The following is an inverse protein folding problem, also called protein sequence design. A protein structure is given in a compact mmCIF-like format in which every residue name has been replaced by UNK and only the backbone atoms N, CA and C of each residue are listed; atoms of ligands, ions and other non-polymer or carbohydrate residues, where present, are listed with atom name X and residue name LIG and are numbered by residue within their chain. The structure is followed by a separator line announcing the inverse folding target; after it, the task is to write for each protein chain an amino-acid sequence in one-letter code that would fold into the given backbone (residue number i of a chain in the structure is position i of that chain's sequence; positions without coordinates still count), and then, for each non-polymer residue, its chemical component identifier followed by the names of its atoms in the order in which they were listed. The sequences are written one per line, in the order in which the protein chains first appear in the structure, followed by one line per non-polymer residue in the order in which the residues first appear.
data_IF_825266111042
#
_entry.id   IF_825266111042
#
_cell.length_a   1.000
_cell.length_b   1.000
_cell.length_c   1.000
_cell.angle_alpha   90.00
_cell.angle_beta   90.00
_cell.angle_gamma   90.00
#
_symmetry.space_group_name_H-M   'P 1'
#
loop_
_entity.id
_entity.type
_entity.pdbx_description
1 polymer ?
#
# COMPACT_ATOMS: atom_id res chain seq x y z
N UNK A 1 -7.39 14.54 -4.69
CA UNK A 1 -7.80 13.47 -5.50
C UNK A 1 -9.11 12.60 -6.22
N UNK A 2 -9.45 12.58 -7.17
CA UNK A 2 -10.62 12.08 -7.68
C UNK A 2 -10.11 11.08 -8.71
N UNK A 3 -11.11 9.69 -8.31
CA UNK A 3 -10.61 8.20 -8.78
C UNK A 3 -12.08 7.96 -9.70
N UNK A 4 -11.93 7.53 -10.56
CA UNK A 4 -13.97 6.69 -11.34
C UNK A 4 -12.86 5.18 -11.50
N UNK A 5 -13.56 4.07 -11.20
CA UNK A 5 -13.39 2.84 -11.79
C UNK A 5 -14.54 2.09 -11.98
N UNK A 6 -14.56 0.87 -12.46
CA UNK A 6 -15.40 -0.31 -12.10
C UNK A 6 -15.11 -1.34 -12.07
N UNK A 7 -15.42 -2.26 -10.99
CA UNK A 7 -15.38 -3.12 -10.58
C UNK A 7 -16.77 -4.31 -11.00
N UNK A 8 -16.59 -5.24 -11.52
CA UNK A 8 -17.45 -6.47 -11.89
C UNK A 8 -18.25 -6.11 -13.13
N UNK A 9 -18.30 -4.94 -13.54
CA UNK A 9 -19.48 -4.00 -14.42
C UNK A 9 -20.05 -2.97 -13.61
N UNK A 10 -20.41 -3.14 -12.23
CA UNK A 10 -20.44 -2.23 -11.88
C UNK A 10 -19.49 -0.17 -11.59
N UNK A 11 -20.60 0.63 -11.79
CA UNK A 11 -19.28 2.17 -11.66
C UNK A 11 -18.91 2.53 -10.09
N UNK A 12 -17.86 2.59 -9.72
CA UNK A 12 -17.10 3.19 -8.44
C UNK A 12 -16.77 4.41 -8.29
N UNK A 13 -17.04 5.36 -8.00
CA UNK A 13 -16.20 6.97 -7.89
C UNK A 13 -15.68 7.14 -6.38
N UNK A 14 -14.77 7.93 -5.92
CA UNK A 14 -14.31 8.44 -5.04
C UNK A 14 -13.85 9.88 -5.39
N UNK A 15 -14.12 10.71 -3.79
CA UNK A 15 -13.20 11.85 -4.22
C UNK A 15 -12.38 11.59 -2.58
N UNK A 16 -11.31 12.16 -2.48
CA UNK A 16 -10.74 11.82 -1.84
C UNK A 16 -9.72 13.49 -1.74
N UNK A 17 -9.94 14.65 -0.18
CA UNK A 17 -9.56 15.48 0.10
C UNK A 17 -8.91 15.69 1.36
N UNK A 18 -7.67 16.56 1.38
CA UNK A 18 -7.26 16.68 2.86
C UNK A 18 -5.74 17.62 2.42
N UNK A 19 -5.17 17.31 4.05
CA UNK A 19 -3.97 18.46 4.19
C UNK A 19 -2.67 17.59 4.90
N UNK A 20 -1.65 17.52 4.18
CA UNK A 20 -0.64 16.92 4.84
C UNK A 20 0.49 17.85 5.75
N UNK A 21 0.67 17.84 6.67
CA UNK A 21 1.86 19.14 7.68
C UNK A 21 3.11 18.08 7.73
N UNK A 22 4.04 18.53 7.97
CA UNK A 22 5.73 18.13 7.94
C UNK A 22 6.28 19.82 9.04
N UNK A 23 6.69 19.15 10.27
CA UNK A 23 7.56 20.19 11.06
C UNK A 23 8.85 19.69 11.44
N UNK A 24 9.82 20.00 11.04
CA UNK A 24 11.05 19.27 11.38
C UNK A 24 11.56 19.89 12.60
N UNK A 25 11.58 19.61 13.80
CA UNK A 25 12.01 19.51 15.05
C UNK A 25 13.54 19.81 15.20
N UNK A 26 14.45 19.61 14.15
CA UNK A 26 16.28 19.13 14.09
C UNK A 26 16.52 18.75 12.53
N UNK A 27 17.55 18.15 12.79
CA UNK A 27 18.38 17.61 11.59
C UNK A 27 17.70 16.39 11.44
N UNK A 28 17.33 15.22 12.70
CA UNK A 28 16.73 14.03 12.48
C UNK A 28 15.32 13.67 12.78
N UNK A 29 15.00 14.70 13.43
CA UNK A 29 13.18 14.80 13.98
C UNK A 29 12.28 15.31 13.38
N UNK A 30 11.23 14.87 13.46
CA UNK A 30 10.24 15.52 12.76
C UNK A 30 8.76 14.93 12.80
N UNK A 31 7.64 16.09 12.55
CA UNK A 31 6.41 15.65 13.33
C UNK A 31 5.71 15.50 11.75
N UNK A 32 4.71 14.50 11.45
CA UNK A 32 4.20 14.62 10.32
C UNK A 32 2.88 14.37 11.33
N UNK A 33 1.84 15.22 10.23
CA UNK A 33 0.56 15.47 10.26
C UNK A 33 -0.46 14.93 9.40
N UNK A 34 -1.32 14.34 9.46
CA UNK A 34 -2.31 14.74 8.14
C UNK A 34 -3.95 14.25 8.51
N UNK A 35 -4.73 15.22 7.68
CA UNK A 35 -5.77 15.36 7.58
C UNK A 35 -6.71 15.07 6.43
N UNK A 36 -7.30 13.70 6.20
CA UNK A 36 -8.13 13.41 5.02
C UNK A 36 -9.52 12.98 4.99
N UNK A 37 -10.34 13.18 4.08
CA UNK A 37 -11.77 12.48 4.00
C UNK A 37 -11.96 11.78 2.36
N UNK A 38 -12.16 10.32 2.39
CA UNK A 38 -12.75 10.04 1.23
C UNK A 38 -14.29 9.69 1.43
N UNK A 39 -14.60 10.70 -0.19
CA UNK A 39 -16.50 10.29 -0.06
C UNK A 39 -16.44 9.48 -1.47
N UNK A 40 -17.11 8.31 -0.93
CA UNK A 40 -17.82 7.46 -2.31
C UNK A 40 -18.76 8.94 -3.08
N UNK A 41 -18.53 8.16 -4.37
CA UNK A 41 -19.45 8.80 -5.28
C UNK A 41 -20.18 8.19 -5.82
N UNK A 42 -21.04 7.01 -5.55
CA UNK A 42 -21.80 5.81 -6.21
C UNK A 42 -22.60 5.66 -5.22
N UNK A 43 -21.86 5.31 -3.58
CA UNK A 43 -23.07 5.72 -2.44
C UNK A 43 -22.89 6.31 -1.46
N UNK A 44 -23.10 6.26 -0.09
CA UNK A 44 -23.26 7.64 0.65
C UNK A 44 -21.85 6.82 2.33
N UNK A 45 -21.05 6.30 1.35
CA UNK A 45 -19.64 5.65 2.20
C UNK A 45 -18.70 7.28 2.19
N UNK A 46 -18.11 7.05 3.23
CA UNK A 46 -17.27 7.99 3.70
C UNK A 46 -16.10 7.13 4.90
N UNK A 47 -14.62 7.67 4.68
CA UNK A 47 -14.09 7.86 5.54
C UNK A 47 -13.14 9.41 6.10
N UNK A 48 -12.96 9.41 7.34
CA UNK A 48 -12.37 10.61 7.13
C UNK A 48 -11.08 9.28 8.07
N UNK A 49 -9.67 10.30 8.31
CA UNK A 49 -8.38 10.38 8.88
C UNK A 49 -7.72 11.44 9.67
N UNK A 50 -7.72 10.91 10.87
CA UNK A 50 -6.67 12.04 11.52
C UNK A 50 -5.50 11.45 11.58
N UNK A 51 -4.22 11.83 11.54
CA UNK A 51 -3.02 10.89 11.94
C UNK A 51 -1.89 12.17 12.30
N UNK A 52 -1.33 11.70 13.38
CA UNK A 52 0.00 12.10 13.86
C UNK A 52 1.10 11.37 14.01
N UNK A 53 2.40 11.74 13.44
CA UNK A 53 3.73 10.80 13.21
C UNK A 53 4.50 11.33 13.55
N UNK A 54 5.79 10.86 14.72
CA UNK A 54 6.75 11.52 15.16
C UNK A 54 7.75 10.59 13.76
N UNK A 55 8.70 11.13 13.62
CA UNK A 55 10.11 10.44 12.91
C UNK A 55 11.41 10.93 13.49
N UNK A 56 12.12 10.15 13.00
CA UNK A 56 13.25 10.02 13.35
C UNK A 56 14.12 9.39 12.85
N UNK A 57 14.93 10.07 11.78
CA UNK A 57 16.04 9.32 10.52
C UNK A 57 17.19 10.11 10.88
N UNK A 58 18.11 8.87 10.75
CA UNK A 58 19.69 9.18 10.41
C UNK A 58 19.99 8.78 9.01
N UNK A 59 21.11 8.76 8.53
CA UNK A 59 21.78 7.91 7.59
C UNK A 59 21.35 6.24 7.52
N UNK A 60 21.46 5.82 9.07
CA UNK A 60 21.49 4.06 9.19
C UNK A 60 19.73 3.51 9.82
N UNK A 61 18.97 4.82 9.82
CA UNK A 61 18.24 4.39 11.20
C UNK A 61 17.08 5.32 10.66
N UNK A 62 16.06 4.72 10.27
CA UNK A 62 14.70 5.26 10.78
C UNK A 62 13.43 4.48 11.27
N UNK A 63 13.27 6.03 12.19
CA UNK A 63 12.14 5.06 13.32
C UNK A 63 10.87 5.59 13.25
N UNK A 64 9.72 5.38 13.37
CA UNK A 64 8.76 6.04 13.02
C UNK A 64 7.56 5.56 14.29
N UNK A 65 6.74 6.31 14.78
CA UNK A 65 5.49 6.32 15.76
C UNK A 65 4.74 7.31 15.64
N UNK A 66 3.33 6.23 15.59
CA UNK A 66 2.16 7.41 14.99
C UNK A 66 0.57 6.78 15.33
N UNK A 67 0.02 7.58 15.78
CA UNK A 67 -1.51 7.28 16.10
C UNK A 67 -2.26 8.05 14.89
N UNK A 68 -3.05 6.98 14.08
CA UNK A 68 -4.19 7.65 13.61
C UNK A 68 -5.75 7.01 13.93
N UNK A 69 -6.42 8.00 13.72
CA UNK A 69 -7.77 7.90 14.06
C UNK A 69 -8.70 7.96 12.64
N UNK A 70 -9.65 6.75 12.53
CA UNK A 70 -10.41 6.73 11.39
C UNK A 70 -11.37 6.45 11.83
N UNK A 71 -12.34 7.18 11.33
CA UNK A 71 -14.20 7.22 11.12
C UNK A 71 -14.95 6.92 10.01
N UNK A 72 -15.47 5.65 10.06
CA UNK A 72 -16.00 5.34 8.99
C UNK A 72 -17.68 5.46 8.81
N UNK A 73 -18.29 5.57 7.61
CA UNK A 73 -19.39 5.60 7.69
C UNK A 73 -19.77 4.78 6.43
N UNK A 74 -20.26 3.60 6.47
CA UNK A 74 -20.29 2.88 5.46
C UNK A 74 -21.83 2.87 4.64
N UNK A 75 -22.23 2.50 3.46
CA UNK A 75 -23.24 2.56 2.66
C UNK A 75 -24.47 2.56 3.09
N UNK A 76 -24.68 1.63 4.16
CA UNK A 76 -26.00 1.08 4.92
C UNK A 76 -26.32 2.04 6.00
N UNK A 77 -25.17 3.03 6.51
CA UNK A 77 -25.13 4.34 7.55
C UNK A 77 -24.54 3.77 8.91
N UNK A 78 -24.17 2.40 8.54
CA UNK A 78 -23.71 1.74 9.74
C UNK A 78 -21.89 2.60 9.96
N UNK A 79 -21.47 2.93 11.30
CA UNK A 79 -20.08 3.98 11.76
C UNK A 79 -19.18 3.07 12.16
N UNK A 80 -18.36 3.13 11.45
CA UNK A 80 -16.82 2.32 12.60
C UNK A 80 -15.84 3.10 13.10
N UNK A 81 -15.58 3.82 14.13
CA UNK A 81 -14.52 4.14 14.55
C UNK A 81 -13.25 3.05 14.98
N UNK A 82 -11.96 3.59 14.51
CA UNK A 82 -10.91 2.82 14.94
C UNK A 82 -9.74 4.04 15.51
N UNK A 83 -8.87 3.49 16.45
CA UNK A 83 -7.78 4.17 16.34
C UNK A 83 -6.41 3.40 16.26
N UNK A 84 -5.70 3.71 15.81
CA UNK A 84 -4.74 2.83 15.15
C UNK A 84 -3.44 3.36 16.05
N UNK A 85 -2.32 2.67 16.62
CA UNK A 85 -0.96 2.67 17.01
C UNK A 85 -0.16 1.98 15.84
N UNK A 86 0.56 2.94 15.36
CA UNK A 86 1.49 2.51 14.14
C UNK A 86 2.70 2.79 15.06
N UNK A 87 3.54 1.54 14.37
CA UNK A 87 5.39 2.09 14.76
C UNK A 87 5.69 0.80 14.05
N UNK A 88 7.26 1.63 13.29
CA UNK A 88 8.42 1.17 12.60
C UNK A 88 9.57 1.51 12.62
N UNK A 89 10.65 0.77 12.47
CA UNK A 89 11.90 0.75 12.60
C UNK A 89 12.31 0.43 11.13
N UNK A 90 13.16 0.64 10.85
CA UNK A 90 14.38 0.36 9.67
C UNK A 90 15.42 0.45 9.76
N UNK A 91 17.07 -0.17 10.24
CA UNK A 91 17.93 -0.48 10.17
C UNK A 91 18.91 -0.82 8.84
N UNK A 92 19.55 -0.34 8.60
CA UNK A 92 20.65 -0.25 7.67
C UNK A 92 21.75 -0.22 7.91
N UNK A 93 22.41 -1.52 7.43
CA UNK A 93 23.81 -2.54 7.95
C UNK A 93 25.30 -2.53 6.80
N UNK A 94 25.83 -2.95 7.03
CA UNK A 94 26.94 -3.75 6.17
C UNK A 94 27.27 -2.52 5.10
N UNK A 95 27.18 -1.37 5.30
CA UNK A 95 27.17 -0.52 4.57
C UNK A 95 26.15 -0.14 3.58
N UNK A 96 24.82 -0.44 4.03
CA UNK A 96 23.61 -0.19 3.10
C UNK A 96 23.68 -1.76 2.21
N UNK A 97 24.01 -2.40 2.43
CA UNK A 97 23.63 -3.80 2.19
C UNK A 97 22.70 -4.76 2.57
N UNK A 98 22.55 -4.30 3.46
CA UNK A 98 21.39 -5.28 4.85
C UNK A 98 20.41 -4.17 5.30
N UNK A 99 19.28 -4.47 4.46
CA UNK A 99 18.42 -3.45 5.53
C UNK A 99 17.07 -4.27 6.22
N UNK A 100 17.01 -3.87 7.82
CA UNK A 100 16.29 -4.88 8.49
C UNK A 100 15.00 -3.81 8.57
N UNK A 101 13.67 -4.47 8.58
CA UNK A 101 12.52 -3.80 9.04
C UNK A 101 11.56 -4.69 9.73
N UNK A 102 10.90 -3.42 11.05
CA UNK A 102 9.90 -4.26 11.31
C UNK A 102 9.07 -2.73 11.63
N UNK A 103 7.46 -3.26 11.38
CA UNK A 103 6.37 -2.24 11.67
C UNK A 103 5.22 -3.13 12.24
N UNK A 104 4.85 -2.31 13.14
CA UNK A 104 3.35 -3.12 13.74
C UNK A 104 2.16 -1.77 13.87
N UNK A 105 1.45 -2.28 13.42
CA UNK A 105 -0.30 -1.37 13.62
C UNK A 105 -1.31 -1.93 14.36
N UNK A 106 -1.80 -1.61 15.36
CA UNK A 106 -2.61 -2.06 16.50
C UNK A 106 -3.52 -1.57 16.93
N UNK A 107 -4.92 -1.83 17.04
CA UNK A 107 -5.99 -1.24 17.20
C UNK A 107 -6.04 -0.73 18.49
N UNK A 108 -6.03 0.47 19.07
CA UNK A 108 -6.45 0.80 20.52
C UNK A 108 -7.81 0.69 21.16
N UNK A 109 -8.69 0.79 20.19
CA UNK A 109 -9.93 0.70 20.59
C UNK A 109 -10.61 -1.13 20.18
N UNK A 110 -11.84 -1.89 21.01
CA UNK A 110 -12.39 -2.43 20.70
C UNK A 110 -13.25 -2.36 19.43
N UNK A 111 -12.77 -1.44 18.12
CA UNK A 111 -13.73 -1.42 17.26
C UNK A 111 -13.26 -3.05 16.37
N UNK A 112 -13.73 -3.96 16.53
CA UNK A 112 -13.68 -4.90 15.22
C UNK A 112 -13.76 -4.56 14.02
N UNK A 113 -12.52 -4.35 13.61
CA UNK A 113 -13.49 -4.05 11.86
C UNK A 113 -12.03 -5.20 11.29
N UNK A 114 -12.71 -5.36 10.03
CA UNK A 114 -11.89 -6.69 8.98
C UNK A 114 -10.52 -5.91 8.55
N UNK A 115 -10.79 -4.14 8.33
CA UNK A 115 -10.15 -3.46 8.25
C UNK A 115 -9.27 -3.00 8.31
N UNK A 116 -8.78 -3.02 9.63
CA UNK A 116 -7.79 -2.71 10.74
C UNK A 116 -7.16 -4.04 11.74
N UNK A 117 -7.27 -5.03 11.23
CA UNK A 117 -6.71 -6.01 11.93
C UNK A 117 -5.21 -5.40 12.57
N UNK A 118 -4.88 -6.23 13.73
CA UNK A 118 -3.68 -5.92 14.51
C UNK A 118 -2.81 -6.56 13.04
N UNK A 119 -1.17 -5.75 13.06
CA UNK A 119 -0.33 -6.18 12.14
C UNK A 119 1.00 -5.90 12.36
N UNK A 120 1.73 -6.86 12.01
CA UNK A 120 2.92 -7.44 12.71
C UNK A 120 4.15 -7.78 11.20
N UNK A 121 4.80 -6.71 10.47
CA UNK A 121 5.78 -7.20 10.13
C UNK A 121 7.03 -7.04 10.04
N UNK A 122 8.06 -8.18 9.66
CA UNK A 122 8.98 -7.95 9.80
C UNK A 122 10.00 -8.26 8.30
N UNK A 123 10.60 -7.45 7.69
CA UNK A 123 11.44 -7.83 6.59
C UNK A 123 12.80 -7.57 6.69
N UNK A 124 13.45 -8.16 5.61
CA UNK A 124 14.72 -7.78 5.08
C UNK A 124 15.01 -7.58 4.10
N UNK A 125 16.14 -6.97 3.53
CA UNK A 125 16.90 -6.91 1.92
C UNK A 125 18.18 -7.04 2.15
N UNK A 126 18.67 -8.03 1.16
CA UNK A 126 19.99 -8.38 1.33
C UNK A 126 20.95 -7.45 0.01
N UNK A 127 21.84 -6.88 -0.43
CA UNK A 127 22.34 -6.75 -2.08
C UNK A 127 23.29 -7.41 -1.92
N UNK A 128 22.65 -8.43 -3.38
CA UNK A 128 23.95 -9.19 -3.64
C UNK A 128 24.78 -8.55 -4.52
N UNK A 129 24.12 -7.72 -5.19
CA UNK A 129 25.10 -6.78 -6.41
C UNK A 129 24.54 -5.41 -6.46
N UNK A 130 24.94 -4.17 -7.22
CA UNK A 130 24.15 -2.93 -6.75
C UNK A 130 22.74 -3.25 -7.27
N UNK A 131 22.57 -3.87 -8.36
CA UNK A 131 21.38 -3.86 -9.14
C UNK A 131 20.43 -5.29 -9.00
N UNK A 132 20.79 -5.78 -7.64
CA UNK A 132 20.39 -7.11 -7.28
C UNK A 132 20.20 -7.44 -5.98
N UNK A 133 18.94 -7.48 -5.59
CA UNK A 133 18.87 -7.85 -3.99
C UNK A 133 17.63 -9.00 -3.52
N UNK A 134 18.25 -9.56 -2.66
CA UNK A 134 16.91 -10.71 -2.04
C UNK A 134 16.03 -10.04 -1.41
N UNK A 135 15.21 -10.30 -1.25
CA UNK A 135 14.03 -9.52 -0.01
C UNK A 135 13.08 -10.83 0.70
N UNK A 136 13.25 -10.92 2.00
CA UNK A 136 12.09 -11.35 2.66
C UNK A 136 10.85 -10.50 3.35
N UNK A 137 9.96 -11.87 3.51
CA UNK A 137 8.72 -10.51 4.83
C UNK A 137 8.69 -11.86 5.48
N UNK A 138 8.08 -11.47 6.47
CA UNK A 138 7.02 -12.32 7.45
C UNK A 138 5.73 -11.27 7.80
N UNK A 139 4.71 -11.74 8.15
CA UNK A 139 3.84 -11.07 8.67
C UNK A 139 2.79 -11.45 9.02
N UNK A 140 2.41 -11.49 10.36
CA UNK A 140 1.14 -11.92 10.98
C UNK A 140 -0.25 -10.45 11.04
N UNK A 141 -1.33 -10.74 11.02
CA UNK A 141 -2.36 -9.89 10.65
C UNK A 141 -3.24 -10.83 11.71
N UNK A 142 -3.99 -10.28 12.77
CA UNK A 142 -4.52 -10.59 13.59
C UNK A 142 -5.79 -9.57 14.09
N UNK A 143 -7.01 -10.17 13.43
CA UNK A 143 -8.25 -9.54 12.97
C UNK A 143 -9.41 -10.29 14.07
N UNK A 144 -10.67 -9.68 14.05
CA UNK A 144 -11.72 -10.18 14.93
C UNK A 144 -11.95 -11.36 14.27
N UNK A 145 -12.15 -11.70 12.93
CA UNK A 145 -12.59 -12.51 11.77
C UNK A 145 -11.58 -13.24 11.38
N UNK A 146 -10.62 -13.04 10.90
CA UNK A 146 -9.49 -13.75 10.26
C UNK A 146 -7.90 -13.50 10.75
N UNK A 147 -7.36 -14.32 10.75
CA UNK A 147 -6.07 -13.96 11.22
C UNK A 147 -5.15 -15.10 9.99
N UNK A 148 -4.06 -14.21 9.92
CA UNK A 148 -3.07 -14.42 8.79
C UNK A 148 -2.15 -14.50 8.81
N UNK A 149 -1.09 -15.50 8.00
CA UNK A 149 0.48 -15.28 8.57
C UNK A 149 0.79 -15.47 7.35
N UNK A 150 1.34 -14.86 6.60
CA UNK A 150 2.08 -14.26 5.45
C UNK A 150 3.93 -14.49 5.87
N UNK A 151 4.63 -15.50 4.92
CA UNK A 151 6.03 -15.37 4.67
C UNK A 151 6.34 -15.80 3.05
N UNK A 152 6.99 -14.40 3.06
CA UNK A 152 7.28 -14.24 1.09
C UNK A 152 8.88 -13.80 1.36
N UNK A 153 9.44 -15.14 -0.15
CA UNK A 153 11.22 -14.75 -0.34
C UNK A 153 10.82 -14.19 -1.56
N UNK A 154 12.01 -13.41 -2.04
CA UNK A 154 12.17 -12.87 -3.40
C UNK A 154 13.05 -12.30 -4.02
N UNK A 155 13.46 -12.27 -4.84
CA UNK A 155 14.07 -11.13 -6.11
C UNK A 155 13.95 -9.22 -6.68
N UNK A 156 14.58 -8.73 -6.21
CA UNK A 156 14.36 -7.37 -6.79
C UNK A 156 15.67 -6.91 -7.53
N UNK A 157 15.51 -6.73 -8.33
CA UNK A 157 15.88 -6.28 -9.42
C UNK A 157 15.73 -4.76 -10.48
N UNK A 158 16.95 -4.46 -10.59
CA UNK A 158 17.57 -2.14 -11.20
C UNK A 158 18.12 -3.52 -12.50
N UNK A 159 17.03 -3.74 -13.67
CA UNK A 159 17.99 -4.14 -14.88
C UNK A 159 18.75 -2.96 -15.25
N UNK A 160 17.83 -2.00 -16.13
CA UNK A 160 18.73 -0.82 -15.98
C UNK A 160 17.92 0.76 -15.65
N UNK A 161 18.31 2.07 -15.80
CA UNK A 161 17.75 2.62 -15.56
C UNK A 161 16.42 3.21 -14.98
N UNK A 162 15.87 3.46 -14.28
CA UNK A 162 14.19 3.28 -14.47
C UNK A 162 13.64 2.29 -14.30
N UNK A 163 13.96 1.05 -14.37
CA UNK A 163 13.81 -0.15 -14.48
C UNK A 163 13.61 -0.81 -12.87
N UNK A 164 12.35 -1.21 -12.41
CA UNK A 164 12.71 -2.70 -11.76
C UNK A 164 11.84 -4.13 -11.60
N UNK A 165 12.64 -4.66 -11.27
CA UNK A 165 11.71 -6.05 -11.44
C UNK A 165 11.67 -6.91 -10.27
N UNK A 166 10.53 -7.13 -9.74
CA UNK A 166 10.30 -8.26 -8.67
C UNK A 166 9.69 -9.56 -8.61
N UNK A 167 10.14 -10.09 -8.17
CA UNK A 167 9.80 -11.91 -8.19
C UNK A 167 9.71 -11.93 -6.74
N UNK A 168 8.92 -13.03 -6.00
CA UNK A 168 8.84 -13.68 -4.93
C UNK A 168 7.78 -14.94 -5.15
N UNK A 169 8.29 -15.78 -4.18
CA UNK A 169 7.48 -17.07 -3.68
C UNK A 169 7.02 -16.46 -2.47
N UNK A 170 5.70 -17.15 -1.83
CA UNK A 170 5.16 -16.98 -0.44
C UNK A 170 4.21 -17.85 -0.40
N UNK A 171 4.19 -18.01 1.45
CA UNK A 171 3.00 -19.40 1.51
C UNK A 171 2.23 -18.21 2.16
N UNK A 172 0.74 -18.29 2.50
CA UNK A 172 -0.14 -17.39 3.22
C UNK A 172 -0.92 -18.52 4.04
N UNK A 173 -1.49 -18.47 4.81
CA UNK A 173 -2.20 -19.27 6.11
C UNK A 173 -3.14 -18.09 6.41
N UNK A 174 -4.25 -18.48 6.28
CA UNK A 174 -5.60 -17.60 6.30
C UNK A 174 -6.54 -18.45 7.53
N UNK A 175 -6.02 -19.16 8.42
CA UNK A 175 -6.79 -19.68 9.59
C UNK A 175 -7.64 -20.91 8.69
N UNK A 176 -9.21 -20.03 9.26
CA UNK A 176 -10.36 -21.12 8.97
C UNK A 176 -10.66 -21.42 7.53
N UNK A 177 -10.16 -20.31 6.61
CA UNK A 177 -10.47 -20.00 5.29
C UNK A 177 -8.68 -20.91 4.40
N UNK A 178 -8.43 -21.43 5.08
CA UNK A 178 -7.19 -21.92 4.04
C UNK A 178 -5.76 -21.38 4.28
N UNK A 179 -5.33 -22.08 3.08
CA UNK A 179 -3.98 -21.98 3.24
C UNK A 179 -3.13 -21.72 1.35
N UNK A 180 -2.32 -20.85 1.03
CA UNK A 180 -1.98 -21.39 -0.46
C UNK A 180 -0.37 -21.09 -0.28
N UNK A 181 0.13 -21.76 -1.37
CA UNK A 181 1.23 -21.04 -1.84
C UNK A 181 1.43 -20.25 -3.24
N UNK A 182 1.91 -19.09 -3.71
CA UNK A 182 1.83 -18.23 -4.24
C UNK A 182 2.83 -17.80 -5.10
N UNK A 183 2.96 -17.20 -6.23
CA UNK A 183 3.93 -16.77 -6.86
C UNK A 183 3.63 -14.94 -6.99
N UNK A 184 4.31 -14.16 -7.03
CA UNK A 184 4.36 -12.81 -7.48
C UNK A 184 5.16 -11.97 -8.48
N UNK A 185 4.90 -11.41 -8.73
CA UNK A 185 5.95 -11.08 -10.06
C UNK A 185 5.47 -9.17 -10.09
N UNK A 186 6.68 -8.31 -10.50
CA UNK A 186 6.07 -7.10 -10.80
C UNK A 186 6.83 -6.53 -11.73
N UNK A 187 7.00 -5.83 -12.88
CA UNK A 187 8.31 -4.80 -13.33
C UNK A 187 7.41 -3.59 -13.21
N UNK A 188 8.21 -2.56 -13.13
CA UNK A 188 7.95 -1.37 -13.58
C UNK A 188 8.69 -0.45 -13.97
N UNK A 189 8.70 0.79 -15.05
CA UNK A 189 9.42 1.36 -15.86
C UNK A 189 9.40 2.70 -15.45
N UNK A 190 10.34 3.67 -15.40
CA UNK A 190 9.90 5.21 -14.75
C UNK A 190 10.70 5.64 -15.76
N UNK A 191 10.27 6.74 -16.45
CA UNK A 191 10.64 7.78 -17.88
C UNK A 191 10.77 9.04 -17.26
N UNK A 192 12.00 9.85 -17.05
CA UNK A 192 11.67 11.12 -17.20
C UNK A 192 11.74 11.83 -18.51
N UNK A 193 10.36 11.84 -19.32
CA UNK A 193 10.55 12.67 -20.08
C UNK A 193 11.08 13.71 -20.20
N UNK A 194 10.78 14.85 -19.34
CA UNK A 194 11.29 16.28 -19.20
C UNK A 194 11.47 16.71 -17.14
N UNK A 195 12.30 17.60 -17.00
CA UNK A 195 12.93 17.53 -15.77
C UNK A 195 11.41 17.96 -14.86
N UNK A 196 10.53 18.01 -15.50
CA UNK A 196 8.85 18.57 -14.99
C UNK A 196 8.33 17.32 -15.22
N UNK A 197 8.35 16.31 -16.07
CA UNK A 197 7.40 15.12 -16.39
C UNK A 197 8.14 13.97 -16.45
N UNK A 198 7.39 12.84 -15.48
CA UNK A 198 7.64 11.70 -15.09
C UNK A 198 6.53 10.84 -15.44
N UNK A 199 7.00 9.84 -16.33
CA UNK A 199 6.08 8.88 -16.72
C UNK A 199 6.42 7.53 -16.07
N UNK A 200 4.89 6.52 -15.49
CA UNK A 200 5.44 5.21 -15.04
C UNK A 200 4.81 4.35 -15.52
N UNK A 201 4.98 3.16 -15.85
CA UNK A 201 4.21 2.34 -16.23
C UNK A 201 4.56 0.93 -15.26
N UNK A 202 3.67 0.11 -14.90
CA UNK A 202 3.77 -1.15 -13.95
C UNK A 202 2.78 -2.25 -14.66
N UNK A 203 3.60 -3.62 -14.36
CA UNK A 203 2.71 -4.58 -14.52
C UNK A 203 2.76 -5.84 -13.73
N UNK A 204 2.31 -5.90 -12.93
CA UNK A 204 2.22 -6.93 -11.67
C UNK A 204 1.25 -7.77 -11.89
N UNK A 205 1.58 -9.18 -10.61
CA UNK A 205 0.49 -10.02 -10.73
C UNK A 205 0.89 -11.09 -9.62
N UNK A 206 -0.09 -11.73 -9.59
CA UNK A 206 0.03 -12.63 -8.31
C UNK A 206 -1.13 -14.57 -8.66
N UNK A 207 -0.17 -15.42 -8.61
CA UNK A 207 -0.36 -16.49 -9.23
C UNK A 207 -0.56 -17.51 -8.22
N UNK A 208 -1.65 -18.18 -7.68
CA UNK A 208 -1.59 -19.72 -6.53
C UNK A 208 -0.89 -20.63 -7.13
N UNK A 209 -0.19 -21.65 -6.49
CA UNK A 209 0.90 -22.51 -7.60
C UNK A 209 0.03 -23.75 -6.49
N UNK A 210 -0.38 -23.40 -5.16
CA UNK A 210 -1.16 -24.80 -4.77
C UNK A 210 -2.08 -24.72 -3.67
N UNK A 211 -2.65 -24.91 -3.02
CA UNK A 211 -3.53 -25.05 -1.39
C UNK A 211 -4.78 -24.35 -2.49
N UNK A 212 -5.80 -24.21 -1.30
CA UNK A 212 -7.07 -23.14 -1.86
C UNK A 212 -7.74 -22.31 -1.03
N UNK A 213 -7.93 -21.19 -0.52
CA UNK A 213 -8.64 -20.28 -0.08
C UNK A 213 -10.13 -20.22 -0.49
N UNK A 214 -11.03 -20.23 -0.05
CA UNK A 214 -12.15 -19.85 0.57
C UNK A 214 -12.73 -18.02 0.86
N UNK A 215 -11.99 -17.47 0.56
CA UNK A 215 -12.17 -16.16 1.09
C UNK A 215 -12.42 -15.42 -0.02
N UNK A 216 -13.30 -15.67 -1.13
CA UNK A 216 -14.44 -15.17 -1.92
C UNK A 216 -14.44 -13.73 -1.62
N UNK A 217 -15.12 -13.78 -0.19
CA UNK A 217 -16.19 -12.88 0.03
C UNK A 217 -15.38 -11.77 0.85
N UNK A 218 -14.01 -11.99 1.64
CA UNK A 218 -13.63 -11.15 2.34
C UNK A 218 -12.43 -10.18 1.73
N UNK A 219 -13.21 -9.79 0.36
CA UNK A 219 -12.58 -8.15 -0.54
C UNK A 219 -12.36 -7.22 0.83
N UNK A 220 -11.39 -6.81 1.13
CA UNK A 220 -11.28 -5.59 1.67
C UNK A 220 -12.26 -4.56 1.12
N UNK A 221 -13.47 -4.07 1.00
CA UNK A 221 -14.31 -3.10 0.94
C UNK A 221 -13.90 -1.44 0.59
N UNK A 222 -12.67 -1.47 1.13
CA UNK A 222 -12.27 0.20 1.45
C UNK A 222 -11.08 -0.19 0.98
N UNK A 223 -10.54 -0.71 -0.15
CA UNK A 223 -9.54 -0.62 -1.08
C UNK A 223 -9.92 0.34 -2.28
N UNK A 224 -9.96 1.45 -2.82
CA UNK A 224 -10.08 2.15 -3.96
C UNK A 224 -10.01 1.46 -5.41
N UNK A 225 -10.61 1.34 -6.06
CA UNK A 225 -10.54 0.57 -7.21
C UNK A 225 -9.30 0.76 -8.04
N UNK A 226 -8.44 2.40 -7.61
CA UNK A 226 -7.78 2.68 -8.36
C UNK A 226 -5.89 2.49 -7.49
N UNK A 227 -6.18 1.87 -6.53
CA UNK A 227 -4.98 0.93 -5.84
C UNK A 227 -4.46 0.27 -6.04
N UNK A 228 -4.31 -0.47 -7.27
CA UNK A 228 -4.04 -1.49 -7.77
C UNK A 228 -2.59 -1.19 -8.01
N UNK A 229 -1.53 -2.46 -7.85
CA UNK A 229 0.08 -2.38 -8.33
C UNK A 229 0.85 -1.37 -7.95
N UNK A 230 1.22 -1.69 -6.49
CA UNK A 230 2.46 -1.52 -6.27
C UNK A 230 3.03 -2.05 -6.14
N UNK A 231 4.55 -2.44 -6.48
CA UNK A 231 5.45 -3.27 -6.11
C UNK A 231 6.07 -3.46 -5.19
N UNK A 232 5.89 -4.24 -4.43
CA UNK A 232 6.32 -4.89 -2.82
C UNK A 232 4.79 -3.88 -1.80
N UNK A 233 3.71 -3.86 -2.27
CA UNK A 233 2.66 -4.20 -1.26
C UNK A 233 2.46 -5.13 -0.85
N UNK A 234 2.11 -5.27 0.11
CA UNK A 234 1.86 -6.99 0.31
C UNK A 234 0.53 -7.01 0.31
N UNK A 235 0.44 -8.45 0.34
CA UNK A 235 -0.52 -9.69 0.39
C UNK A 235 -1.53 -9.43 1.09
N UNK A 236 -2.07 -9.07 1.37
CA UNK A 236 -4.10 -9.30 1.74
C UNK A 236 -4.61 -9.43 0.51
N UNK A 237 -3.77 -9.74 -0.71
CA UNK A 237 -4.67 -10.01 -2.07
C UNK A 237 -4.42 -11.50 -1.73
N UNK A 238 -5.58 -12.12 -1.96
CA UNK A 238 -5.77 -13.35 -1.53
C UNK A 238 -5.72 -14.17 -2.71
N UNK A 239 -6.16 -13.07 -4.12
CA UNK A 239 -6.51 -13.97 -5.29
C UNK A 239 -5.39 -13.86 -6.53
N UNK A 240 -5.63 -14.49 -7.32
CA UNK A 240 -5.15 -14.35 -8.48
C UNK A 240 -5.35 -13.47 -9.49
N UNK A 241 -4.39 -12.26 -9.67
CA UNK A 241 -4.62 -11.66 -10.93
C UNK A 241 -3.35 -10.79 -11.56
N UNK A 242 -3.61 -10.10 -12.50
CA UNK A 242 -3.05 -9.33 -13.66
C UNK A 242 -3.23 -7.91 -13.44
N UNK A 243 -2.40 -7.00 -13.35
CA UNK A 243 -2.49 -5.46 -13.27
C UNK A 243 -1.41 -4.76 -14.04
N UNK A 244 -2.03 -4.05 -14.86
CA UNK A 244 -1.31 -2.94 -15.75
C UNK A 244 -2.03 -1.32 -15.32
N UNK A 245 -0.43 -0.98 -14.87
CA UNK A 245 -0.86 0.63 -14.78
C UNK A 245 -0.07 1.36 -15.38
N UNK A 246 -0.69 2.30 -15.85
CA UNK A 246 -0.23 3.42 -16.65
C UNK A 246 -0.08 5.59 -15.91
N UNK A 247 0.69 5.90 -15.10
CA UNK A 247 1.39 6.82 -14.50
C UNK A 247 2.04 7.92 -15.25
N UNK A 248 1.11 9.46 -14.64
CA UNK A 248 2.36 10.86 -14.76
C UNK A 248 2.05 11.08 -13.72
N UNK A 249 3.36 11.98 -13.42
CA UNK A 249 3.69 12.95 -12.45
C UNK A 249 4.75 14.06 -13.10
N UNK A 250 3.58 15.44 -13.11
CA UNK A 250 4.46 16.93 -13.75
C UNK A 250 4.40 17.28 -12.37
N UNK A 251 5.66 18.00 -12.22
CA UNK A 251 5.32 19.15 -11.45
C UNK A 251 6.59 20.45 -11.46
N UNK A 252 6.14 21.54 -11.30
CA UNK A 252 6.63 22.41 -12.36
C UNK A 252 6.41 23.67 -10.82
N UNK A 253 6.98 24.32 -10.17
CA UNK A 253 7.50 25.33 -9.56
C UNK A 253 6.65 24.90 -7.91
N UNK A 254 5.75 25.40 -7.80
CA UNK A 254 4.90 25.36 -6.24
C UNK A 254 3.70 24.23 -6.45
N UNK A 255 3.62 23.31 -7.98
CA UNK A 255 2.25 22.62 -8.39
C UNK A 255 3.10 21.24 -8.75
N UNK A 256 2.15 20.34 -8.38
CA UNK A 256 2.31 18.97 -9.18
C UNK A 256 1.23 18.75 -9.05
N UNK A 257 1.12 17.93 -10.14
CA UNK A 257 -0.25 16.84 -10.71
C UNK A 257 0.05 15.82 -10.97
N UNK A 258 -0.59 14.67 -10.89
CA UNK A 258 -0.49 13.20 -11.21
C UNK A 258 -1.89 12.41 -11.47
N UNK A 259 -1.41 11.80 -12.60
CA UNK A 259 -2.39 10.95 -13.51
C UNK A 259 -2.36 9.34 -13.30
N UNK A 260 -3.45 8.52 -12.93
CA UNK A 260 -2.67 6.88 -12.98
C UNK A 260 -4.15 6.34 -13.47
N UNK A 261 -3.64 5.35 -14.10
CA UNK A 261 -4.78 4.46 -15.24
C UNK A 261 -4.21 3.53 -14.66
N UNK A 262 -5.13 2.21 -14.61
CA UNK A 262 -5.14 1.22 -14.03
C UNK A 262 -6.24 0.05 -14.91
N UNK A 263 -5.66 -1.12 -15.42
CA UNK A 263 -7.12 -2.32 -15.44
C UNK A 263 -6.18 -3.58 -14.70
N UNK A 264 -7.08 -4.01 -13.74
CA UNK A 264 -6.58 -5.12 -13.16
C UNK A 264 -7.42 -6.31 -13.82
N UNK A 265 -7.28 -7.20 -14.29
CA UNK A 265 -8.14 -8.92 -14.73
C UNK A 265 -7.93 -9.52 -13.14
N UNK A 266 -8.57 -9.95 -11.97
CA UNK A 266 -8.35 -10.84 -10.93
C UNK A 266 -9.45 -11.74 -11.28
N UNK A 267 -9.55 -13.09 -10.25
CA UNK A 267 -10.08 -14.40 -9.73
C UNK A 267 -11.49 -13.39 -9.30
N UNK A 268 -11.44 -13.02 -8.91
CA UNK A 268 -13.09 -12.48 -8.35
C UNK A 268 -13.24 -11.32 -8.76
N UNK A 269 -12.55 -10.39 -9.17
CA UNK A 269 -13.24 -9.26 -10.03
C UNK A 269 -12.24 -8.40 -10.77
N UNK A 270 -12.45 -7.52 -11.55
CA UNK A 270 -12.36 -7.41 -12.75
C UNK A 270 -12.37 -5.80 -12.04
N UNK A 271 -11.03 -4.81 -12.51
CA UNK A 271 -11.04 -3.34 -11.79
C UNK A 271 -10.39 -2.86 -12.87
N UNK A 272 -11.21 -1.43 -13.44
CA UNK A 272 -10.66 -0.34 -14.13
C UNK A 272 -11.06 0.99 -13.41
N UNK A 273 -9.38 2.10 -13.34
CA UNK A 273 -9.61 3.04 -12.38
C UNK A 273 -8.79 4.62 -13.16
N UNK A 274 -9.10 5.45 -12.95
CA UNK A 274 -8.62 6.93 -12.99
C UNK A 274 -8.57 7.48 -12.15
N UNK A 275 -7.45 7.67 -11.80
CA UNK A 275 -7.06 8.83 -10.63
C UNK A 275 -6.85 10.30 -11.14
N UNK A 276 -6.95 11.20 -10.72
CA UNK A 276 -6.43 12.39 -10.80
C UNK A 276 -5.67 13.37 -9.66
N UNK A 277 -4.66 13.59 -9.37
CA UNK A 277 -4.71 14.49 -8.18
C UNK A 277 -3.65 15.79 -8.87
N UNK A 278 -3.97 16.66 -7.86
CA UNK A 278 -3.17 17.89 -7.87
C UNK A 278 -2.67 18.51 -6.02
N UNK A 279 -1.31 18.97 -6.03
CA UNK A 279 -1.32 19.71 -5.29
C UNK A 279 -0.36 20.98 -5.15
N UNK A 280 -0.84 21.99 -4.75
CA UNK A 280 -0.42 23.28 -4.85
C UNK A 280 0.18 23.44 -3.11
N UNK A 281 2.18 23.61 -3.14
CA UNK A 281 2.98 24.14 -1.79
C UNK A 281 2.54 25.54 -1.51
N UNK A 282 1.95 25.55 -0.66
CA UNK A 282 1.52 26.83 0.01
C UNK A 282 2.86 27.70 0.89
N UNK A 283 3.48 27.08 1.16
CA UNK A 283 4.94 27.75 1.80
C UNK A 283 6.49 26.98 1.48
#
# INVERSE_FOLDING_TARGET
EYGVGQQNGAEQGRRKFGTDARIKLGENLSILGSLWQDDSLTDDGRRRAAQIQLGYTTQTSDLRLGIAHFADRLADGTRNDSTVLEGGVTQRLLDNRLELSASTSIALDSAESIDLPARHRIGARYALTENVRIVGLYELADGAEIDARTIKCGLEVTPWEGAKAVTSLGRQDIGEYGNRSFAAFGLAQSLQVTPALTIDATIDGNRTLGGSNTVSDVVNPAQPVASGGQLGQDGTLFEDFNAVTLGMAWRKDRWSATGRAEYRDGEFADRKGLTLGAIRQLG
#
